data_IF_054408775922
#
_entry.id   IF_054408775922
#
_cell.length_a   1.000
_cell.length_b   1.000
_cell.length_c   1.000
_cell.angle_alpha   90.00
_cell.angle_beta   90.00
_cell.angle_gamma   90.00
#
_symmetry.space_group_name_H-M   'P 1'
#
loop_
_entity.id
_entity.type
_entity.pdbx_description
1 polymer ?
#
# COMPACT_ATOMS: atom_id res chain seq x y z
N UNK A 1 -6.09 1.41 -3.80
CA UNK A 1 -5.39 2.67 -4.35
C UNK A 1 -5.45 3.72 -4.30
N UNK A 2 -5.02 4.54 -3.69
CA UNK A 2 -5.07 5.91 -2.84
C UNK A 2 -5.61 7.24 -3.86
N UNK A 3 -5.41 6.82 -5.35
CA UNK A 3 -5.94 8.30 -6.40
C UNK A 3 -4.72 9.11 -6.77
N UNK A 4 -3.75 8.43 -6.01
CA UNK A 4 -2.45 9.09 -6.72
C UNK A 4 -1.71 9.50 -7.78
N UNK A 5 -1.38 10.09 -8.60
CA UNK A 5 -1.47 9.81 -10.06
C UNK A 5 -0.20 9.51 -10.24
N UNK A 6 1.19 10.01 -9.71
CA UNK A 6 2.46 9.62 -9.40
C UNK A 6 2.68 8.10 -9.39
N UNK A 7 2.26 7.24 -8.29
CA UNK A 7 2.08 6.11 -8.12
C UNK A 7 1.55 5.34 -9.00
N UNK A 8 0.37 6.05 -9.40
CA UNK A 8 -0.08 5.11 -10.70
C UNK A 8 0.75 4.64 -11.62
N UNK A 9 1.60 6.44 -11.79
CA UNK A 9 2.39 6.48 -13.61
C UNK A 9 3.52 5.43 -13.21
N UNK A 10 4.11 4.19 -12.18
CA UNK A 10 4.34 3.75 -12.17
C UNK A 10 4.63 2.21 -12.52
N UNK A 11 3.09 1.73 -12.81
CA UNK A 11 2.67 0.66 -13.68
C UNK A 11 2.10 0.00 -12.73
N UNK A 12 1.81 -1.17 -13.67
CA UNK A 12 0.72 -2.28 -12.86
C UNK A 12 1.63 -3.34 -12.22
N UNK A 13 1.09 -4.26 -10.83
CA UNK A 13 2.30 -4.94 -10.48
C UNK A 13 2.22 -6.30 -11.69
N UNK A 14 3.24 -6.88 -11.39
CA UNK A 14 3.63 -8.29 -12.38
C UNK A 14 3.56 -9.21 -11.40
N UNK A 15 2.73 -10.09 -11.74
CA UNK A 15 2.07 -11.17 -11.21
C UNK A 15 3.14 -12.17 -10.98
N UNK A 16 4.36 -11.90 -11.04
CA UNK A 16 5.67 -12.80 -10.55
C UNK A 16 5.44 -13.93 -9.49
N UNK A 17 5.14 -13.34 -8.11
CA UNK A 17 5.00 -13.91 -7.12
C UNK A 17 3.87 -14.64 -6.72
N UNK A 18 3.73 -16.07 -6.81
CA UNK A 18 3.19 -16.82 -7.00
C UNK A 18 3.48 -18.35 -5.66
N UNK A 19 4.31 -17.87 -4.83
CA UNK A 19 4.59 -18.42 -3.94
C UNK A 19 3.32 -17.83 -2.45
N UNK A 20 3.07 -19.24 -1.33
CA UNK A 20 2.10 -19.76 -0.98
C UNK A 20 2.30 -17.83 0.14
N UNK A 21 3.52 -17.38 0.76
CA UNK A 21 3.93 -16.61 1.72
C UNK A 21 3.30 -15.44 1.04
N UNK A 22 3.88 -15.10 -0.35
CA UNK A 22 3.45 -13.94 -1.25
C UNK A 22 1.79 -13.73 -1.64
N UNK A 23 1.37 -14.89 -1.67
CA UNK A 23 -0.16 -14.69 -1.44
C UNK A 23 -0.66 -14.47 -0.83
N UNK A 24 0.07 -15.00 0.51
CA UNK A 24 -0.68 -13.99 2.05
C UNK A 24 -0.61 -12.57 1.92
N UNK A 25 0.25 -12.50 2.00
CA UNK A 25 1.14 -10.72 2.11
C UNK A 25 0.41 -10.14 1.05
N UNK A 26 -0.17 -10.70 -0.43
CA UNK A 26 -0.50 -9.55 -1.53
C UNK A 26 -2.28 -9.86 -1.13
N UNK A 27 -2.75 -10.79 -0.54
CA UNK A 27 -4.33 -10.83 0.34
C UNK A 27 -4.80 -9.61 1.26
N UNK A 28 -3.30 -9.46 1.98
CA UNK A 28 -3.07 -9.08 3.28
C UNK A 28 -3.48 -7.49 2.50
N UNK A 29 -2.09 -6.79 1.93
CA UNK A 29 -2.42 -5.69 0.91
C UNK A 29 -4.03 -4.98 0.35
N UNK A 30 -4.20 -6.39 -0.12
CA UNK A 30 -5.89 -6.39 -0.50
C UNK A 30 -6.79 -6.09 0.16
N UNK A 31 -7.14 -6.23 1.37
CA UNK A 31 -7.75 -6.02 2.65
C UNK A 31 -7.21 -5.42 3.46
N UNK A 32 -6.44 -4.42 3.61
CA UNK A 32 -6.08 -3.33 4.19
C UNK A 32 -6.37 -2.10 2.91
N UNK A 33 -6.33 -2.25 2.30
CA UNK A 33 -6.57 -1.33 0.94
C UNK A 33 -8.48 -0.76 0.99
N UNK A 34 -8.98 -2.43 1.06
CA UNK A 34 -10.40 -1.96 1.01
C UNK A 34 -10.71 -1.81 2.30
N UNK A 35 -10.09 -1.73 3.51
CA UNK A 35 -10.40 -1.38 4.39
C UNK A 35 -9.95 0.35 4.57
N UNK A 36 -9.41 0.72 3.80
CA UNK A 36 -8.97 2.04 3.79
C UNK A 36 -7.86 2.21 5.30
N UNK A 37 -6.94 1.32 5.43
CA UNK A 37 -6.34 1.03 7.07
C UNK A 37 -6.92 0.15 8.36
N UNK A 38 -8.04 0.24 8.12
CA UNK A 38 -8.88 -0.44 9.24
C UNK A 38 -8.94 -1.57 9.31
N UNK A 39 -7.90 -2.26 9.73
CA UNK A 39 -7.78 -3.43 9.52
C UNK A 39 -8.09 -5.00 10.91
N UNK A 40 -9.15 -5.39 11.03
CA UNK A 40 -9.14 -6.22 11.97
C UNK A 40 -8.14 -6.94 12.24
N UNK A 41 -7.85 -7.24 13.76
CA UNK A 41 -7.24 -8.37 14.46
C UNK A 41 -6.71 -9.58 14.18
N UNK A 42 -8.51 -10.09 13.81
CA UNK A 42 -8.65 -11.36 12.84
C UNK A 42 -7.72 -11.43 11.45
N UNK A 43 -7.99 -10.42 10.82
CA UNK A 43 -6.93 -10.33 9.25
C UNK A 43 -5.18 -10.89 9.90
N UNK A 44 -4.74 -9.86 10.52
CA UNK A 44 -3.12 -9.89 11.31
C UNK A 44 -2.92 -11.10 11.71
N UNK A 45 -4.00 -11.94 12.90
CA UNK A 45 -4.02 -13.47 12.80
C UNK A 45 -3.55 -14.56 11.73
N UNK A 46 -4.38 -14.18 10.99
CA UNK A 46 -3.61 -15.21 9.64
C UNK A 46 -2.39 -15.00 9.30
N UNK A 47 -2.08 -13.58 9.54
CA UNK A 47 -0.45 -13.92 8.64
C UNK A 47 0.05 -14.75 9.29
N UNK A 48 -0.03 -14.67 11.07
CA UNK A 48 0.82 -15.72 11.90
C UNK A 48 1.27 -17.13 11.37
N UNK A 49 0.08 -17.73 10.55
CA UNK A 49 0.56 -19.06 9.83
C UNK A 49 1.21 -19.31 9.16
N UNK A 50 1.76 -18.26 8.54
CA UNK A 50 2.63 -18.54 7.18
C UNK A 50 4.07 -17.52 7.99
N UNK A 51 3.85 -16.45 8.31
CA UNK A 51 4.75 -15.30 8.96
C UNK A 51 5.14 -15.61 10.26
N UNK A 52 6.59 -15.19 10.40
CA UNK A 52 7.00 -14.86 11.41
C UNK A 52 6.54 -13.79 12.29
N UNK A 53 6.46 -13.57 13.38
CA UNK A 53 6.09 -11.89 14.25
C UNK A 53 7.00 -11.19 13.24
N UNK A 54 8.57 -11.08 12.69
CA UNK A 54 9.32 -9.60 12.37
C UNK A 54 8.70 -9.31 10.95
N UNK A 55 8.44 -10.69 10.21
CA UNK A 55 7.74 -10.46 9.24
C UNK A 55 6.58 -9.85 8.97
N UNK A 56 5.46 -9.99 10.13
CA UNK A 56 4.45 -9.57 10.07
C UNK A 56 5.09 -7.74 10.32
N UNK A 57 5.34 -7.69 11.21
CA UNK A 57 6.22 -6.22 11.78
C UNK A 57 6.64 -5.45 10.74
N UNK A 58 7.72 -5.82 10.08
CA UNK A 58 7.75 -5.45 8.62
C UNK A 58 6.57 -5.46 7.37
N UNK A 59 6.04 -5.80 7.17
CA UNK A 59 4.70 -5.67 6.52
C UNK A 59 3.54 -4.75 6.84
N UNK A 60 3.02 -4.93 8.07
CA UNK A 60 2.65 -4.07 8.42
C UNK A 60 3.14 -2.23 8.12
N UNK A 61 4.58 -2.24 8.53
CA UNK A 61 5.33 -0.78 8.78
C UNK A 61 5.39 -0.45 7.03
N UNK A 62 5.73 -1.50 6.00
CA UNK A 62 5.66 -1.26 4.21
C UNK A 62 4.31 -1.02 4.28
N UNK A 63 3.69 -1.85 4.48
CA UNK A 63 2.20 -1.57 3.49
C UNK A 63 1.74 -0.24 4.53
N UNK A 64 1.44 0.55 6.03
CA UNK A 64 1.34 1.81 6.44
C UNK A 64 2.33 2.60 5.90
N UNK A 65 3.26 2.78 5.49
CA UNK A 65 4.39 3.88 5.16
C UNK A 65 4.00 3.88 3.73
N UNK A 66 3.68 3.05 3.10
CA UNK A 66 3.62 3.21 1.30
C UNK A 66 2.10 3.97 1.13
N UNK A 67 0.98 3.27 1.56
CA UNK A 67 -0.18 3.88 1.76
C UNK A 67 0.30 5.59 2.63
N UNK A 68 0.35 6.01 3.24
CA UNK A 68 0.74 7.19 4.08
C UNK A 68 1.26 7.93 2.76
N UNK A 69 2.48 7.50 2.27
CA UNK A 69 2.93 8.16 0.78
C UNK A 69 1.98 8.46 -0.16
N UNK A 70 1.13 7.53 -0.60
CA UNK A 70 0.13 7.22 -1.50
C UNK A 70 -0.94 8.63 -1.42
N UNK A 71 -1.44 8.63 -0.32
CA UNK A 71 -2.49 8.91 0.32
C UNK A 71 -1.69 10.71 0.40
N UNK A 72 -0.48 11.32 1.17
CA UNK A 72 0.39 12.32 0.61
C UNK A 72 0.09 12.65 -0.55
N UNK A 73 0.88 11.90 -1.89
CA UNK A 73 0.85 12.19 -3.35
C UNK A 73 -0.12 12.63 -3.99
N UNK A 74 -1.82 12.11 -3.43
CA UNK A 74 -2.45 12.43 -3.61
C UNK A 74 -3.48 13.45 -2.90
N UNK A 75 -3.34 13.96 -1.72
CA UNK A 75 -3.30 15.16 -0.84
C UNK A 75 -2.28 16.60 -1.76
N UNK A 76 -1.34 15.69 -2.02
CA UNK A 76 -0.40 17.14 -3.03
C UNK A 76 -0.82 17.02 -4.27
N UNK A 77 -1.69 16.64 -4.71
CA UNK A 77 -2.05 16.31 -6.61
C UNK A 77 -0.38 16.10 -7.31
N UNK A 78 0.08 15.08 -7.02
CA UNK A 78 1.41 14.81 -7.48
C UNK A 78 1.07 14.38 -8.89
N UNK A 79 1.94 14.68 -9.89
CA UNK A 79 1.41 14.76 -11.15
C UNK A 79 3.21 13.60 -11.58
N UNK A 80 2.70 13.17 -12.74
CA UNK A 80 4.31 11.90 -12.95
C UNK A 80 5.24 12.43 -13.63
N UNK A 81 5.14 13.80 -14.44
CA UNK A 81 5.89 15.13 -15.04
C UNK A 81 6.06 15.64 -13.77
N UNK A 82 7.50 16.58 -13.55
CA UNK A 82 8.35 16.71 -12.70
C UNK A 82 7.82 18.24 -12.83
N UNK A 83 6.85 18.84 -12.89
CA UNK A 83 6.13 20.41 -13.04
C UNK A 83 5.05 20.26 -12.01
N UNK A 84 5.61 20.09 -10.88
CA UNK A 84 5.22 20.18 -9.34
C UNK A 84 5.14 22.16 -9.12
N UNK A 85 3.94 22.49 -9.18
CA UNK A 85 3.70 23.97 -8.66
C UNK A 85 2.27 23.50 -7.84
N UNK A 86 3.03 24.41 -6.33
CA UNK A 86 1.64 24.23 -5.33
C UNK A 86 1.00 25.71 -5.60
N UNK A 87 -0.23 24.70 -6.12
CA UNK A 87 -1.80 25.82 -6.81
C UNK A 87 -1.93 27.19 -5.42
N UNK A 88 -0.52 27.67 -4.94
CA UNK A 88 -1.37 28.87 -4.61
C UNK A 88 -2.88 29.88 -4.32
N UNK A 89 -3.12 29.92 -5.78
CA UNK A 89 -4.60 30.70 -6.43
C UNK A 89 -5.87 29.40 -6.04
N UNK A 90 -6.23 30.00 -4.50
CA UNK A 90 -7.23 29.90 -4.36
C UNK A 90 -8.41 30.81 -3.39
#
# INVERSE_FOLDING_TARGET
NSGCLYCKSKGKPNKKFTDEKSLVCIGFVDVYVSQKGQVPQSTIQVLTKTLTDLEIVELLAFVSFTHCQQEFGAMMNLQPSNNWKFNTDQ
#
